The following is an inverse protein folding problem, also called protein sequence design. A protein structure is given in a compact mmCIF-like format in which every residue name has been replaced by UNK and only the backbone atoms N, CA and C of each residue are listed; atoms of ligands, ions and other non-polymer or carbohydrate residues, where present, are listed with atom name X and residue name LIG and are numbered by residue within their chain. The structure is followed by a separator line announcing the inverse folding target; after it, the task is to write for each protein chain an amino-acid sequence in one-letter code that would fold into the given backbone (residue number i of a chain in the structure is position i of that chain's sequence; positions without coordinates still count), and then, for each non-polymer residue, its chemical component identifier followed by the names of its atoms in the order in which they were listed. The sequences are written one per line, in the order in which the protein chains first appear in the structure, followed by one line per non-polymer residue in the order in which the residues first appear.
data_IF_637573322582
#
_entry.id   IF_637573322582
#
_cell.length_a   1.000
_cell.length_b   1.000
_cell.length_c   1.000
_cell.angle_alpha   90.00
_cell.angle_beta   90.00
_cell.angle_gamma   90.00
#
_symmetry.space_group_name_H-M   'P 1'
#
loop_
_entity.id
_entity.type
_entity.pdbx_description
1 polymer ?
#
# COMPACT_ATOMS: atom_id res chain seq x y z
N UNK A 1 -18.35 -9.88 18.51
CA UNK A 1 -17.25 -9.41 17.70
C UNK A 1 -15.80 -9.14 18.13
N UNK A 2 -15.43 -10.00 19.29
CA UNK A 2 -13.91 -9.99 19.06
C UNK A 2 -13.34 -10.65 18.11
N UNK A 3 -14.04 -12.04 17.78
CA UNK A 3 -13.31 -12.90 16.70
C UNK A 3 -13.50 -12.80 15.73
N UNK A 4 -14.70 -11.85 14.93
CA UNK A 4 -14.72 -10.97 13.93
C UNK A 4 -13.85 -10.14 13.48
N UNK A 5 -12.98 -8.98 14.63
CA UNK A 5 -12.15 -8.27 14.63
C UNK A 5 -10.40 -9.35 14.33
N UNK A 6 -10.49 -10.19 15.24
CA UNK A 6 -9.17 -10.73 14.97
C UNK A 6 -9.03 -11.62 13.89
N UNK A 7 -10.55 -12.20 13.18
CA UNK A 7 -9.98 -12.78 11.85
C UNK A 7 -10.51 -11.37 10.31
N UNK A 8 -10.83 -10.75 10.71
CA UNK A 8 -10.59 -9.07 10.03
C UNK A 8 -9.24 -9.33 9.93
N UNK A 9 -8.23 -8.71 10.87
CA UNK A 9 -7.23 -8.62 11.39
C UNK A 9 -6.46 -10.01 10.13
N UNK A 10 -7.01 -11.25 10.55
CA UNK A 10 -6.11 -12.60 9.93
C UNK A 10 -6.19 -11.99 8.18
N UNK A 11 -7.53 -11.49 7.77
CA UNK A 11 -8.17 -10.87 6.23
C UNK A 11 -6.73 -10.23 5.80
N UNK A 12 -6.33 -9.19 6.44
CA UNK A 12 -5.71 -7.56 6.35
C UNK A 12 -4.22 -8.37 6.48
N UNK A 13 -3.95 -9.37 7.21
CA UNK A 13 -2.55 -9.90 7.23
C UNK A 13 -2.48 -10.87 6.17
N UNK A 14 -3.84 -11.31 5.64
CA UNK A 14 -3.09 -12.24 4.72
C UNK A 14 -3.17 -11.47 3.31
N UNK A 15 -3.88 -10.34 3.72
CA UNK A 15 -3.44 -9.01 2.11
C UNK A 15 -2.52 -8.59 2.25
N UNK A 16 -1.69 -8.32 3.34
CA UNK A 16 -0.40 -7.66 3.16
C UNK A 16 0.41 -8.84 3.13
N UNK A 17 0.44 -9.96 3.42
CA UNK A 17 1.47 -11.22 2.77
C UNK A 17 1.43 -11.47 1.01
N UNK A 18 -0.38 -11.65 0.34
CA UNK A 18 -0.20 -11.57 -0.98
C UNK A 18 0.32 -10.09 -1.41
N UNK A 19 0.46 -9.06 -0.90
CA UNK A 19 0.63 -7.97 -1.41
C UNK A 19 2.09 -8.20 -1.60
N UNK A 20 2.92 -7.98 -0.77
CA UNK A 20 4.47 -8.07 -0.64
C UNK A 20 4.68 -9.49 -1.35
N UNK A 21 4.07 -10.36 -1.67
CA UNK A 21 4.33 -11.80 -2.10
C UNK A 21 5.58 -11.59 -3.62
N UNK A 22 4.74 -10.99 -4.71
CA UNK A 22 5.41 -11.12 -5.61
C UNK A 22 6.32 -10.25 -5.73
N UNK A 23 6.99 -8.76 -5.20
CA UNK A 23 7.72 -8.03 -4.80
C UNK A 23 8.71 -8.93 -4.78
N UNK A 24 8.78 -9.59 -2.87
CA UNK A 24 9.75 -10.23 -2.48
C UNK A 24 10.96 -11.21 -3.95
N UNK A 25 9.78 -12.12 -4.47
CA UNK A 25 10.42 -12.83 -5.19
C UNK A 25 10.61 -12.61 -6.92
N UNK A 26 10.09 -11.08 -7.38
CA UNK A 26 9.95 -11.04 -8.43
C UNK A 26 11.24 -11.09 -9.93
N UNK A 27 12.30 -11.27 -9.08
CA UNK A 27 13.67 -11.38 -9.93
C UNK A 27 14.14 -13.06 -10.66
N UNK A 28 13.52 -13.79 -9.01
CA UNK A 28 13.78 -15.20 -9.42
C UNK A 28 12.49 -15.68 -10.36
N UNK A 29 11.24 -15.07 -10.04
CA UNK A 29 10.41 -15.56 -11.04
C UNK A 29 9.97 -14.88 -12.57
N UNK A 30 10.52 -14.21 -12.47
CA UNK A 30 11.04 -13.71 -14.12
C UNK A 30 12.04 -14.32 -14.86
N UNK A 31 12.93 -14.68 -14.24
CA UNK A 31 14.29 -15.45 -14.42
C UNK A 31 13.58 -16.72 -15.17
N UNK A 32 13.04 -17.19 -14.17
CA UNK A 32 12.33 -18.85 -14.30
C UNK A 32 11.14 -18.76 -16.02
N UNK A 33 10.47 -17.65 -15.93
CA UNK A 33 9.82 -17.37 -17.47
C UNK A 33 11.06 -16.67 -18.68
N UNK A 34 12.18 -16.69 -18.01
CA UNK A 34 12.51 -15.62 -19.21
C UNK A 34 12.24 -14.52 -19.70
N UNK A 35 12.04 -13.85 -18.94
CA UNK A 35 11.17 -12.67 -19.41
C UNK A 35 11.43 -11.42 -18.71
N UNK A 36 11.57 -10.54 -19.24
CA UNK A 36 12.08 -8.89 -18.87
C UNK A 36 11.12 -8.42 -17.68
N UNK A 37 11.89 -7.29 -17.26
CA UNK A 37 11.41 -6.11 -15.93
C UNK A 37 10.34 -5.46 -16.26
N UNK A 38 10.16 -5.25 -17.76
CA UNK A 38 8.84 -4.56 -18.00
C UNK A 38 7.44 -5.79 -18.53
N UNK A 39 8.02 -6.60 -18.40
CA UNK A 39 6.66 -8.03 -18.04
C UNK A 39 6.34 -8.04 -16.80
N UNK A 40 7.21 -8.02 -15.76
CA UNK A 40 7.41 -7.66 -14.06
C UNK A 40 6.31 -6.45 -13.73
N UNK A 41 6.48 -5.57 -14.38
CA UNK A 41 5.24 -4.22 -14.68
C UNK A 41 4.93 -4.47 -14.65
N UNK A 42 3.92 -5.39 -16.03
CA UNK A 42 2.75 -5.66 -16.22
C UNK A 42 2.23 -6.45 -15.32
N UNK A 43 2.82 -7.65 -14.89
CA UNK A 43 2.26 -8.41 -13.57
C UNK A 43 1.68 -7.35 -12.45
N UNK A 44 2.41 -6.63 -12.09
CA UNK A 44 1.92 -5.42 -11.01
C UNK A 44 0.84 -4.72 -11.73
N UNK A 45 0.43 -3.74 -13.04
CA UNK A 45 -0.28 -3.91 -13.75
C UNK A 45 -1.54 -4.14 -13.90
N UNK A 46 -1.12 -5.78 -13.98
CA UNK A 46 -2.00 -6.53 -14.19
C UNK A 46 -3.31 -6.59 -12.77
N UNK A 47 -2.36 -6.98 -11.53
CA UNK A 47 -2.82 -7.03 -10.25
C UNK A 47 -3.59 -5.94 -9.75
N UNK A 48 -2.99 -4.11 -10.00
CA UNK A 48 -3.89 -3.32 -10.08
C UNK A 48 -5.06 -2.87 -10.49
N UNK A 49 -4.96 -3.25 -11.59
CA UNK A 49 -5.86 -3.71 -12.53
C UNK A 49 -7.77 -4.27 -12.23
N UNK A 50 -6.63 -5.52 -11.61
CA UNK A 50 -7.99 -6.67 -10.51
C UNK A 50 -8.30 -5.62 -9.39
N UNK A 51 -7.15 -4.87 -9.07
CA UNK A 51 -7.72 -4.39 -7.42
C UNK A 51 -8.78 -3.07 -8.00
N UNK A 52 -9.00 -2.34 -8.98
CA UNK A 52 -9.67 -1.40 -9.50
C UNK A 52 -11.15 -2.67 -9.58
N UNK A 53 -11.10 -3.46 -10.50
CA UNK A 53 -12.09 -4.32 -10.93
C UNK A 53 -12.94 -4.64 -9.38
N UNK A 54 -12.08 -5.41 -8.36
CA UNK A 54 -12.26 -5.96 -7.71
C UNK A 54 -13.25 -5.04 -6.39
N UNK A 55 -12.74 -3.22 -6.25
CA UNK A 55 -13.96 -2.84 -5.70
C UNK A 55 -15.37 -2.41 -6.04
N UNK A 56 -15.70 -1.61 -6.90
CA UNK A 56 -16.94 -1.97 -7.54
C UNK A 56 -17.56 -3.84 -7.66
N UNK A 57 -16.73 -4.78 -7.72
CA UNK A 57 -17.58 -6.39 -7.13
C UNK A 57 -17.58 -6.43 -6.17
N UNK A 58 -16.78 -6.22 -5.26
CA UNK A 58 -17.17 -6.16 -3.87
C UNK A 58 -18.28 -5.13 -3.17
N UNK A 59 -18.48 -4.12 -3.88
CA UNK A 59 -19.93 -3.26 -3.33
C UNK A 59 -20.88 -4.08 -3.95
N UNK A 60 -21.17 -4.69 -5.20
CA UNK A 60 -22.31 -5.66 -5.93
C UNK A 60 -22.66 -6.37 -5.17
N UNK A 61 -21.18 -7.49 -4.85
CA UNK A 61 -21.38 -8.60 -3.99
C UNK A 61 -21.68 -8.42 -2.79
N UNK A 62 -21.53 -7.62 -2.05
CA UNK A 62 -22.35 -7.38 -0.58
C UNK A 62 -23.35 -6.55 -0.89
N UNK A 63 -24.30 -6.19 -1.89
CA UNK A 63 -25.21 -5.74 -1.80
C UNK A 63 -26.66 -6.63 -1.91
N UNK A 64 -25.73 -7.77 -2.67
CA UNK A 64 -26.79 -8.93 -3.50
C UNK A 64 -26.83 -9.78 -2.25
N UNK A 65 -25.53 -10.20 -2.00
CA UNK A 65 -25.05 -12.08 -0.91
C UNK A 65 -24.76 -11.46 0.15
N UNK A 66 -24.75 -10.03 0.90
CA UNK A 66 -23.86 -9.65 2.16
C UNK A 66 -22.46 -9.91 2.64
N UNK A 67 -21.50 -9.40 3.66
CA UNK A 67 -20.56 -9.46 3.69
C UNK A 67 -19.70 -10.60 3.82
N UNK A 68 -20.99 -11.62 4.05
CA UNK A 68 -19.95 -12.65 4.34
C UNK A 68 -19.70 -13.89 3.04
N UNK A 69 -20.26 -13.93 2.14
CA UNK A 69 -19.97 -13.93 0.63
C UNK A 69 -18.88 -13.57 0.22
N UNK A 70 -18.89 -12.21 -0.06
CA UNK A 70 -18.04 -11.10 -0.34
C UNK A 70 -16.62 -11.30 0.06
N UNK A 71 -16.75 -11.82 1.18
CA UNK A 71 -15.39 -12.18 2.05
C UNK A 71 -14.72 -13.35 1.64
N UNK A 72 -15.48 -14.56 2.10
CA UNK A 72 -15.49 -15.97 1.46
C UNK A 72 -14.70 -15.71 -0.61
N UNK A 73 -15.36 -15.29 -1.32
CA UNK A 73 -15.07 -14.51 -2.46
C UNK A 73 -13.47 -14.33 -2.58
N UNK A 74 -13.50 -12.93 -1.86
CA UNK A 74 -12.12 -12.93 -2.02
C UNK A 74 -10.88 -13.34 -1.84
N UNK A 75 -11.08 -13.95 -0.38
CA UNK A 75 -9.92 -14.70 -0.58
C UNK A 75 -9.93 -16.76 -1.03
N UNK A 76 -11.06 -16.94 -1.82
CA UNK A 76 -10.90 -17.50 -3.23
C UNK A 76 -10.19 -17.02 -3.99
N UNK A 77 -10.64 -15.95 -4.60
CA UNK A 77 -10.08 -15.04 -5.28
C UNK A 77 -8.22 -15.27 -5.22
N UNK A 78 -8.18 -14.86 -3.95
CA UNK A 78 -6.37 -14.20 -3.71
C UNK A 78 -5.77 -16.14 -3.69
N UNK A 79 -6.64 -17.09 -3.24
CA UNK A 79 -6.10 -18.89 -2.64
C UNK A 79 -5.78 -19.23 -3.91
N UNK A 80 -6.93 -19.24 -5.49
CA UNK A 80 -7.00 -19.60 -5.99
C UNK A 80 -5.93 -18.83 -6.81
N UNK A 81 -5.69 -17.24 -6.96
CA UNK A 81 -4.23 -17.21 -7.48
C UNK A 81 -3.35 -17.10 -7.51
N UNK A 82 -2.63 -17.27 -6.27
CA UNK A 82 -1.82 -17.63 -5.33
C UNK A 82 -1.46 -18.94 -5.55
N UNK A 83 -1.70 -19.83 -4.93
CA UNK A 83 -1.37 -21.22 -5.40
C UNK A 83 -1.58 -21.59 -7.08
N UNK A 84 -1.94 -21.62 -7.85
CA UNK A 84 -2.26 -21.68 -9.15
C UNK A 84 -0.78 -21.05 -9.52
N UNK A 85 -0.43 -19.89 -9.09
CA UNK A 85 0.96 -19.15 -9.37
C UNK A 85 2.39 -19.85 -9.14
N UNK A 86 2.19 -20.10 -7.32
CA UNK A 86 3.08 -21.17 -7.12
C UNK A 86 3.17 -22.60 -8.14
N UNK A 87 2.26 -23.19 -9.11
CA UNK A 87 2.20 -24.19 -9.37
C UNK A 87 3.24 -23.90 -10.88
N UNK A 88 3.18 -22.66 -11.24
CA UNK A 88 4.20 -22.08 -12.52
C UNK A 88 3.51 -22.31 -13.51
N UNK A 89 2.63 -22.01 -13.91
CA UNK A 89 1.65 -22.19 -15.15
C UNK A 89 2.11 -21.40 -16.12
N UNK A 90 1.85 -22.18 -17.39
CA UNK A 90 1.90 -20.80 -18.60
C UNK A 90 1.93 -19.08 -18.10
N UNK A 91 2.76 -18.30 -18.78
CA UNK A 91 2.79 -17.30 -18.65
C UNK A 91 1.35 -16.66 -18.81
N UNK A 92 0.53 -16.85 -19.84
CA UNK A 92 -1.21 -15.81 -19.70
C UNK A 92 -1.93 -16.35 -18.39
N UNK A 93 -1.79 -17.28 -17.88
CA UNK A 93 -2.37 -18.07 -17.08
C UNK A 93 -1.99 -17.82 -15.79
N UNK A 94 -0.64 -17.29 -15.38
CA UNK A 94 -0.17 -16.64 -14.40
C UNK A 94 -0.51 -14.57 -14.34
N UNK A 95 -0.60 -14.14 -15.68
CA UNK A 95 -0.95 -12.92 -15.65
C UNK A 95 -2.72 -13.37 -15.42
N UNK A 96 -2.79 -13.39 -16.10
CA UNK A 96 -4.35 -13.64 -15.24
C UNK A 96 -4.49 -13.70 -13.60
N UNK A 97 -3.90 -14.82 -13.07
CA UNK A 97 -3.98 -15.14 -12.05
C UNK A 97 -3.27 -14.03 -11.01
N UNK A 98 -2.22 -12.68 -11.49
CA UNK A 98 -2.05 -11.69 -11.19
C UNK A 98 -3.18 -11.13 -10.77
N UNK A 99 -4.49 -10.63 -12.03
CA UNK A 99 -5.26 -9.65 -12.07
C UNK A 99 -6.18 -10.51 -10.82
N UNK A 100 -6.67 -11.67 -10.80
CA UNK A 100 -7.78 -12.45 -10.27
C UNK A 100 -7.12 -12.11 -8.72
N UNK A 101 -5.50 -12.00 -8.24
CA UNK A 101 -5.33 -11.88 -7.00
C UNK A 101 -5.57 -10.56 -6.69
N UNK A 102 -5.54 -9.42 -7.77
CA UNK A 102 -5.72 -8.25 -7.05
C UNK A 102 -7.48 -7.72 -6.93
N UNK A 103 -8.20 -8.43 -7.82
CA UNK A 103 -9.68 -8.46 -7.66
C UNK A 103 -9.97 -8.96 -6.37
N UNK A 104 -9.38 -10.40 -5.23
CA UNK A 104 -9.67 -10.45 -4.08
C UNK A 104 -8.66 -9.89 -3.35
N UNK A 105 -7.96 -9.03 -3.18
CA UNK A 105 -7.06 -7.89 -2.49
C UNK A 105 -8.05 -6.42 -2.43
N UNK A 106 -8.37 -6.60 -3.50
CA UNK A 106 -9.19 -4.63 -3.69
C UNK A 106 -10.95 -5.34 -2.56
N UNK A 107 -11.43 -6.58 -2.97
CA UNK A 107 -12.16 -7.28 -2.33
C UNK A 107 -12.46 -7.23 -0.72
N UNK A 108 -11.22 -7.99 -0.34
CA UNK A 108 -11.16 -8.48 1.08
C UNK A 108 -11.00 -6.67 1.57
N UNK A 109 -10.07 -5.96 1.19
CA UNK A 109 -10.11 -4.36 1.80
C UNK A 109 -10.95 -3.77 2.08
N UNK A 110 -11.77 -3.56 0.85
CA UNK A 110 -13.26 -3.06 0.37
C UNK A 110 -14.30 -3.38 1.54
N UNK A 111 -14.23 -4.68 1.60
CA UNK A 111 -15.40 -5.08 2.36
C UNK A 111 -15.28 -5.58 3.65
N UNK A 112 -13.93 -5.64 4.12
CA UNK A 112 -13.87 -5.95 5.56
C UNK A 112 -14.07 -4.38 6.60
N UNK A 113 -13.53 -3.33 5.43
CA UNK A 113 -13.05 -1.94 5.82
C UNK A 113 -14.68 -1.42 5.91
N UNK A 114 -15.58 -1.64 4.49
CA UNK A 114 -16.96 -1.07 4.95
C UNK A 114 -17.70 -1.86 5.60
N UNK A 115 -17.44 -3.31 6.77
CA UNK A 115 -18.40 -3.66 7.56
C UNK A 115 -17.73 -3.33 8.92
N UNK A 116 -16.37 -2.95 9.10
CA UNK A 116 -15.92 -1.98 9.86
C UNK A 116 -16.41 -0.67 10.86
N UNK A 117 -16.77 -0.03 9.62
CA UNK A 117 -16.99 0.89 9.74
C UNK A 117 -18.56 1.02 10.20
N UNK A 118 -19.77 0.41 9.41
CA UNK A 118 -21.07 -0.03 9.97
C UNK A 118 -21.03 -1.11 10.86
N UNK A 119 -20.58 -1.50 11.32
CA UNK A 119 -20.36 -2.24 12.53
C UNK A 119 -19.80 -1.27 14.27
N UNK A 120 -18.74 -0.61 13.86
CA UNK A 120 -18.39 -0.10 15.03
C UNK A 120 -18.42 1.27 15.01
N UNK A 121 -19.65 2.18 14.92
CA UNK A 121 -19.65 3.63 15.64
C UNK A 121 -18.79 4.04 16.41
N UNK A 122 -18.31 5.08 16.84
CA UNK A 122 -17.28 5.39 17.68
C UNK A 122 -15.57 5.57 17.57
N UNK A 123 -15.53 4.19 17.42
CA UNK A 123 -13.66 3.64 17.13
C UNK A 123 -13.38 3.39 15.57
N UNK A 124 -14.14 3.71 14.68
CA UNK A 124 -13.78 3.55 13.12
C UNK A 124 -12.22 3.60 13.20
N UNK A 125 -11.37 4.79 13.85
CA UNK A 125 -9.88 4.82 13.63
C UNK A 125 -9.04 4.16 13.88
N UNK A 126 -9.41 3.19 15.41
CA UNK A 126 -8.99 2.49 16.22
C UNK A 126 -8.82 1.19 15.81
N UNK A 127 -9.85 1.09 14.91
CA UNK A 127 -10.59 -0.33 14.64
C UNK A 127 -9.66 -0.84 13.04
N UNK A 128 -9.66 0.16 12.35
CA UNK A 128 -8.98 0.30 10.96
C UNK A 128 -7.41 0.62 10.77
N UNK A 129 -6.93 1.19 11.91
CA UNK A 129 -5.50 1.16 12.81
C UNK A 129 -4.84 -0.14 12.89
N UNK A 130 -5.67 -0.84 13.29
CA UNK A 130 -5.25 -2.02 14.19
C UNK A 130 -5.02 -3.16 12.47
N UNK A 131 -6.35 -2.89 11.60
CA UNK A 131 -5.78 -3.66 10.22
C UNK A 131 -4.88 -3.39 9.77
N UNK A 132 -4.74 -1.79 9.44
CA UNK A 132 -3.63 -1.60 8.69
C UNK A 132 -2.56 -2.04 9.30
N UNK A 133 -2.61 -2.45 10.60
CA UNK A 133 -0.98 -2.70 11.39
C UNK A 133 -0.64 -4.57 11.16
N UNK A 134 -1.77 -4.72 11.17
CA UNK A 134 -1.91 -6.49 10.66
C UNK A 134 -1.79 -6.44 8.95
N UNK A 135 -2.14 -5.63 8.31
CA UNK A 135 -1.52 -5.70 6.80
C UNK A 135 0.49 -5.15 6.94
N UNK A 136 0.37 -4.01 7.18
CA UNK A 136 2.18 -4.02 7.53
C UNK A 136 2.65 -5.14 7.85
N UNK A 137 2.41 -6.08 8.90
CA UNK A 137 3.04 -7.32 9.57
C UNK A 137 2.71 -8.45 8.43
N UNK A 138 1.87 -8.35 7.99
CA UNK A 138 1.83 -9.25 6.92
C UNK A 138 2.71 -9.50 5.09
N UNK A 139 3.09 -7.72 5.01
CA UNK A 139 4.34 -7.05 4.40
C UNK A 139 5.65 -7.33 5.14
N UNK A 140 5.69 -7.41 5.83
CA UNK A 140 7.29 -7.53 6.82
C UNK A 140 7.48 -9.23 6.78
N UNK A 141 6.36 -9.97 7.10
CA UNK A 141 6.94 -11.29 7.42
C UNK A 141 7.39 -12.30 6.18
N UNK A 142 6.19 -11.77 5.03
CA UNK A 142 6.59 -12.68 3.91
C UNK A 142 7.87 -12.84 3.47
N UNK A 143 8.54 -11.63 3.29
CA UNK A 143 10.19 -11.37 2.70
C UNK A 143 10.78 -12.22 3.46
N UNK A 144 10.69 -11.90 5.18
CA UNK A 144 11.45 -13.01 6.13
C UNK A 144 11.30 -14.30 5.84
N UNK A 145 10.13 -14.91 5.36
CA UNK A 145 10.01 -16.46 5.37
C UNK A 145 10.51 -16.88 4.06
N UNK A 146 10.12 -15.86 2.80
CA UNK A 146 10.93 -15.53 1.55
C UNK A 146 12.29 -16.34 1.33
N UNK A 147 12.74 -15.21 2.26
CA UNK A 147 14.50 -15.41 2.11
C UNK A 147 15.23 -16.61 2.47
N UNK A 148 14.51 -17.23 3.56
CA UNK A 148 15.27 -18.51 3.42
C UNK A 148 14.19 -19.63 2.42
N UNK A 149 13.01 -19.60 2.03
CA UNK A 149 13.07 -20.22 0.47
C UNK A 149 13.88 -19.99 -0.51
N UNK A 150 13.91 -18.81 -0.66
CA UNK A 150 15.36 -18.27 -1.67
C UNK A 150 16.36 -18.99 -1.27
N UNK A 151 16.76 -19.29 -0.61
CA UNK A 151 17.91 -19.68 -0.11
C UNK A 151 17.95 -21.14 -0.11
N UNK A 152 17.15 -22.12 -0.04
CA UNK A 152 16.80 -23.36 -0.17
C UNK A 152 15.90 -23.92 -1.58
N UNK A 153 16.34 -22.27 -2.54
CA UNK A 153 15.62 -22.81 -3.95
C UNK A 153 14.28 -23.09 -4.35
N UNK A 154 13.30 -23.14 -3.29
CA UNK A 154 12.15 -23.49 -3.64
C UNK A 154 11.33 -22.44 -3.07
N UNK A 155 11.37 -21.06 -3.20
CA UNK A 155 10.62 -20.18 -3.35
C UNK A 155 9.22 -20.40 -4.34
N UNK A 156 9.09 -20.97 -4.77
CA UNK A 156 7.50 -21.03 -4.92
C UNK A 156 6.27 -21.87 -4.21
N UNK A 157 6.70 -22.52 -2.61
CA UNK A 157 6.09 -22.49 -1.81
C UNK A 157 5.99 -21.64 -1.38
N UNK A 158 6.42 -20.48 -1.38
CA UNK A 158 5.47 -19.07 -0.76
C UNK A 158 4.61 -19.35 -1.19
N UNK A 159 3.96 -19.01 -2.54
CA UNK A 159 3.00 -18.67 -2.78
C UNK A 159 2.06 -19.93 -2.69
N UNK A 160 2.21 -21.03 -2.22
CA UNK A 160 1.58 -21.65 -1.73
C UNK A 160 1.00 -21.49 -0.67
N UNK A 161 2.02 -21.49 0.38
CA UNK A 161 2.00 -21.07 2.04
C UNK A 161 0.86 -19.77 1.84
N UNK A 162 0.91 -18.58 0.96
CA UNK A 162 -0.15 -17.77 0.65
C UNK A 162 -1.49 -18.42 0.45
N UNK A 163 -1.71 -18.90 -0.55
CA UNK A 163 -2.77 -19.20 -1.37
C UNK A 163 -3.37 -20.46 -0.34
N UNK A 164 -2.66 -21.06 0.15
CA UNK A 164 -3.67 -22.04 1.07
C UNK A 164 -3.68 -21.67 2.53
N UNK A 165 -2.88 -20.42 3.40
CA UNK A 165 -3.53 -19.43 3.97
C UNK A 165 -5.09 -18.87 4.20
N UNK A 166 -5.25 -18.35 2.68
CA UNK A 166 -6.08 -17.59 2.23
C UNK A 166 -7.37 -18.22 1.66
N UNK A 167 -7.17 -19.34 1.64
CA UNK A 167 -8.11 -20.40 1.24
C UNK A 167 -8.64 -21.06 2.75
N UNK A 168 -7.80 -21.17 3.94
CA UNK A 168 -8.23 -21.91 5.12
C UNK A 168 -8.74 -20.40 5.58
N UNK A 169 -8.16 -19.83 6.20
CA UNK A 169 -9.07 -18.42 6.88
C UNK A 169 -10.27 -17.68 5.85
N UNK A 170 -10.46 -17.71 4.81
CA UNK A 170 -11.85 -17.67 3.91
C UNK A 170 -12.80 -18.74 3.93
N UNK A 171 -12.64 -20.12 4.16
CA UNK A 171 -13.38 -20.79 4.64
C UNK A 171 -13.63 -21.28 5.88
N UNK A 172 -12.31 -20.53 6.63
CA UNK A 172 -13.38 -20.69 7.93
C UNK A 172 -14.10 -19.31 8.86
N UNK A 173 -14.13 -18.44 7.76
CA UNK A 173 -15.17 -17.12 7.92
C UNK A 173 -16.76 -17.15 7.87
N UNK A 174 -17.38 -18.19 7.38
CA UNK A 174 -18.29 -18.77 7.66
C UNK A 174 -19.05 -18.94 9.26
N UNK A 175 -18.06 -19.76 9.52
CA UNK A 175 -18.10 -20.64 11.04
C UNK A 175 -17.90 -19.35 11.99
N UNK A 176 -17.70 -18.06 11.74
CA UNK A 176 -17.56 -16.99 13.13
C UNK A 176 -19.05 -16.03 13.30
N UNK A 177 -19.47 -16.02 14.49
CA UNK A 177 -20.67 -15.74 14.71
C UNK A 177 -20.59 -13.90 14.85
N UNK A 178 -20.78 -13.73 14.28
CA UNK A 178 -21.05 -11.81 14.19
C UNK A 178 -22.47 -12.09 14.85
N UNK A 179 -22.14 -11.29 16.16
CA UNK A 179 -22.65 -10.82 17.45
C UNK A 179 -22.69 -9.30 17.39
N UNK A 180 -23.67 -8.74 16.85
CA UNK A 180 -23.67 -7.45 16.48
C UNK A 180 -23.74 -6.13 18.04
N UNK A 181 -24.29 -7.02 19.30
CA UNK A 181 -24.41 -6.49 20.44
C UNK A 181 -23.55 -6.39 21.44
N UNK A 182 -22.29 -7.09 21.25
CA UNK A 182 -21.39 -6.60 22.43
C UNK A 182 -20.46 -6.45 22.30
N UNK A 183 -20.10 -4.95 22.82
CA UNK A 183 -19.18 -3.92 23.05
C UNK A 183 -19.26 -2.65 22.25
N UNK A 184 -20.16 -1.96 21.35
CA UNK A 184 -20.10 -0.75 20.98
C UNK A 184 -19.80 0.26 21.48
N UNK A 185 -19.26 0.57 22.69
CA UNK A 185 -19.19 1.66 23.77
C UNK A 185 -18.15 2.30 24.59
N UNK A 186 -17.63 1.13 24.69
CA UNK A 186 -16.30 1.61 25.68
C UNK A 186 -14.99 1.37 25.18
N UNK A 187 -14.38 2.63 25.12
CA UNK A 187 -13.24 2.89 24.85
C UNK A 187 -12.68 4.05 23.74
N UNK A 188 -11.65 4.71 24.11
CA UNK A 188 -11.18 6.51 24.07
C UNK A 188 -11.55 6.90 22.28
N UNK A 189 -11.95 7.76 22.27
CA UNK A 189 -12.77 8.70 21.20
C UNK A 189 -11.83 9.30 20.28
N UNK A 190 -12.07 9.17 19.28
CA UNK A 190 -10.95 9.43 17.72
C UNK A 190 -10.25 11.31 18.07
N UNK A 191 -9.01 11.85 18.14
CA UNK A 191 -9.02 12.87 18.03
C UNK A 191 -9.48 14.09 17.41
N UNK A 192 -9.85 15.31 17.50
CA UNK A 192 -10.38 16.36 16.97
C UNK A 192 -9.14 17.26 16.85
N UNK A 193 -9.03 17.45 15.44
CA UNK A 193 -8.02 18.61 15.02
C UNK A 193 -8.42 19.04 13.92
N UNK A 194 -8.24 20.79 14.39
CA UNK A 194 -8.72 21.76 13.70
C UNK A 194 -8.16 21.82 12.08
N UNK A 195 -8.25 22.11 10.91
CA UNK A 195 -7.97 23.04 9.83
C UNK A 195 -8.59 23.49 8.81
N UNK A 196 -8.35 24.30 7.85
CA UNK A 196 -8.35 25.30 6.58
C UNK A 196 -9.48 24.76 6.29
N UNK A 197 -11.04 26.11 6.27
CA UNK A 197 -12.04 25.63 5.63
C UNK A 197 -12.20 26.30 4.57
N UNK A 198 -11.79 25.69 2.81
CA UNK A 198 -11.96 26.01 1.44
C UNK A 198 -13.31 26.63 1.35
N UNK A 199 -13.66 27.58 1.02
CA UNK A 199 -14.88 28.25 0.61
C UNK A 199 -15.59 28.02 -0.90
N UNK A 200 -14.48 28.87 -1.71
CA UNK A 200 -14.83 28.72 -3.22
C UNK A 200 -14.57 26.99 -4.12
N UNK A 201 -16.09 27.31 -4.80
CA UNK A 201 -16.37 26.13 -5.64
C UNK A 201 -14.76 25.93 -6.57
N UNK A 202 -14.01 26.88 -7.40
CA UNK A 202 -12.96 26.27 -7.96
C UNK A 202 -11.89 26.19 -7.76
N UNK A 203 -11.13 26.80 -6.38
CA UNK A 203 -10.52 26.56 -5.50
C UNK A 203 -10.27 25.02 -5.01
N UNK A 204 -11.37 24.53 -4.84
CA UNK A 204 -11.72 23.25 -4.37
C UNK A 204 -11.67 21.81 -4.90
N UNK A 205 -11.52 22.32 -6.85
CA UNK A 205 -11.56 21.57 -7.65
C UNK A 205 -9.88 21.23 -7.71
N UNK A 206 -9.43 22.38 -7.48
CA UNK A 206 -7.76 22.48 -8.00
C UNK A 206 -7.08 21.84 -6.89
N UNK A 207 -7.49 22.13 -5.39
CA UNK A 207 -6.72 21.07 -4.42
C UNK A 207 -6.95 19.69 -4.20
N UNK A 208 -8.40 19.25 -4.40
CA UNK A 208 -8.82 17.92 -4.99
C UNK A 208 -8.01 17.44 -5.56
N UNK A 209 -7.78 17.49 -6.67
CA UNK A 209 -6.71 17.28 -8.03
C UNK A 209 -5.20 17.23 -7.42
N UNK A 210 -4.60 18.54 -6.66
CA UNK A 210 -3.73 18.05 -6.39
C UNK A 210 -3.23 17.35 -5.00
N UNK A 211 -4.31 17.39 -4.20
CA UNK A 211 -4.30 16.00 -3.45
C UNK A 211 -4.33 15.01 -3.60
N UNK A 212 -5.31 14.56 -5.09
CA UNK A 212 -5.82 13.21 -5.53
C UNK A 212 -4.34 13.04 -6.28
N UNK A 213 -3.63 13.17 -6.90
CA UNK A 213 -2.10 13.35 -7.46
C UNK A 213 -0.68 13.70 -6.75
N UNK A 214 -1.05 13.75 -5.64
CA UNK A 214 -0.01 13.50 -4.23
C UNK A 214 -0.28 12.06 -4.42
N UNK A 215 -1.84 11.58 -3.94
CA UNK A 215 -2.25 10.38 -3.49
C UNK A 215 -1.22 9.12 -4.89
N UNK A 216 -1.90 9.85 -5.68
CA UNK A 216 -1.18 8.91 -7.03
C UNK A 216 0.16 8.78 -6.84
N UNK A 217 0.92 10.00 -6.66
CA UNK A 217 2.67 9.73 -6.90
C UNK A 217 3.05 8.92 -5.55
N UNK A 218 2.34 9.21 -4.67
CA UNK A 218 2.67 8.45 -2.87
C UNK A 218 2.88 6.86 -3.25
N UNK A 219 1.33 6.32 -3.72
CA UNK A 219 1.31 4.91 -3.33
C UNK A 219 1.73 4.15 -4.72
N UNK A 220 2.20 5.12 -5.71
CA UNK A 220 2.96 4.74 -6.93
C UNK A 220 4.18 4.28 -6.72
N UNK A 221 4.89 5.40 -5.57
CA UNK A 221 6.09 5.56 -4.82
C UNK A 221 6.34 4.16 -4.20
N UNK A 222 5.94 4.31 -3.24
CA UNK A 222 5.43 3.30 -2.24
C UNK A 222 5.40 1.85 -3.08
N UNK A 223 4.72 1.29 -3.97
CA UNK A 223 4.56 0.58 -4.73
C UNK A 223 6.04 0.26 -5.57
N UNK A 224 6.65 1.60 -6.05
CA UNK A 224 7.97 0.66 -6.89
C UNK A 224 9.13 0.27 -5.57
N UNK A 225 8.78 0.91 -4.55
CA UNK A 225 9.60 0.35 -3.58
C UNK A 225 9.36 -1.08 -2.96
N UNK A 226 8.40 -1.19 -2.74
CA UNK A 226 7.64 -3.14 -2.49
C UNK A 226 8.27 -3.57 -3.34
N UNK A 227 8.00 -3.19 -4.73
CA UNK A 227 8.27 -4.23 -5.37
C UNK A 227 9.47 -4.54 -6.46
N UNK A 228 10.49 -3.26 -6.72
CA UNK A 228 11.68 -3.18 -6.99
C UNK A 228 12.78 -2.97 -6.58
N UNK A 229 12.85 -2.81 -4.99
CA UNK A 229 13.73 -2.67 -4.09
C UNK A 229 14.32 -3.93 -4.04
N UNK A 230 14.10 -5.58 -4.08
CA UNK A 230 15.30 -6.29 -3.92
C UNK A 230 15.37 -6.41 -5.49
N UNK A 231 15.05 -6.39 -6.37
CA UNK A 231 15.61 -6.30 -8.23
C UNK A 231 16.91 -5.00 -8.13
N UNK A 232 16.82 -3.99 -7.19
CA UNK A 232 17.77 -3.00 -7.55
C UNK A 232 18.52 -3.54 -6.91
N UNK A 233 18.56 -4.09 -5.32
CA UNK A 233 19.54 -4.71 -4.64
C UNK A 233 20.37 -5.75 -5.27
N UNK A 234 19.58 -6.24 -5.90
CA UNK A 234 20.58 -7.39 -7.25
C UNK A 234 21.04 -6.96 -8.34
N UNK A 235 20.53 -6.19 -8.62
CA UNK A 235 21.30 -5.38 -10.09
C UNK A 235 22.17 -4.66 -9.69
N UNK A 236 22.03 -3.66 -8.36
CA UNK A 236 23.02 -2.73 -8.10
C UNK A 236 24.06 -3.13 -7.58
N UNK A 237 24.00 -4.17 -6.44
CA UNK A 237 25.32 -4.69 -5.48
C UNK A 237 25.54 -6.07 -5.87
N UNK A 238 24.75 -7.06 -6.99
CA UNK A 238 25.54 -7.88 -7.23
C UNK A 238 25.19 -9.26 -6.03
N UNK A 239 23.96 -8.90 -5.23
CA UNK A 239 23.55 -9.65 -4.08
C UNK A 239 22.72 -10.88 -4.47
N UNK A 240 22.73 -11.84 -3.60
CA UNK A 240 21.81 -13.05 -3.66
C UNK A 240 20.41 -12.48 -3.98
N UNK A 241 19.44 -13.48 -4.25
CA UNK A 241 17.96 -13.04 -3.98
C UNK A 241 17.02 -13.05 -2.59
N UNK A 242 18.25 -14.13 -1.24
CA UNK A 242 17.84 -14.30 -0.16
C UNK A 242 18.49 -12.59 0.69
N UNK A 243 19.16 -12.54 0.47
CA UNK A 243 19.69 -11.03 0.77
C UNK A 243 19.05 -9.66 0.48
N UNK A 244 18.58 -9.98 -0.98
CA UNK A 244 18.11 -9.34 -1.26
C UNK A 244 16.54 -9.07 -0.56
N UNK A 245 15.69 -9.70 -0.84
CA UNK A 245 14.41 -9.87 -0.66
C UNK A 245 14.19 -9.12 1.39
N UNK A 246 15.50 -9.05 1.80
CA UNK A 246 15.63 -8.32 3.36
C UNK A 246 15.49 -6.79 3.37
N UNK A 247 15.78 -6.58 2.13
CA UNK A 247 15.36 -4.88 1.64
C UNK A 247 14.49 -4.81 2.10
N UNK A 248 13.08 -5.45 1.76
CA UNK A 248 11.58 -4.74 1.74
C UNK A 248 11.19 -4.94 3.37
N UNK A 249 11.84 -5.82 3.76
CA UNK A 249 11.51 -6.28 5.53
C UNK A 249 11.91 -5.08 6.29
N UNK A 250 13.33 -4.61 6.04
CA UNK A 250 13.69 -3.76 6.72
C UNK A 250 12.58 -2.16 6.55
N UNK A 251 12.44 -2.06 4.93
CA UNK A 251 11.56 -0.91 4.47
C UNK A 251 9.73 -1.10 5.47
N UNK A 252 9.29 -2.30 5.29
CA UNK A 252 8.11 -2.52 6.16
C UNK A 252 7.89 -2.43 7.56
N UNK A 253 9.51 -2.70 8.34
CA UNK A 253 9.69 -2.27 9.69
C UNK A 253 9.75 -1.20 10.00
N UNK A 254 10.89 -0.36 9.54
CA UNK A 254 10.74 0.65 9.49
C UNK A 254 9.45 1.76 9.42
N UNK A 255 8.35 1.29 8.64
CA UNK A 255 7.34 1.98 7.76
C UNK A 255 6.29 1.54 9.04
N UNK A 256 6.09 0.59 9.42
CA UNK A 256 5.34 -0.08 11.04
C UNK A 256 5.81 0.65 11.91
N UNK A 257 7.26 0.89 12.41
CA UNK A 257 7.79 1.62 13.52
C UNK A 257 7.30 3.04 13.08
N UNK A 258 7.59 3.82 12.28
CA UNK A 258 7.51 5.56 11.70
C UNK A 258 5.66 5.48 11.58
N UNK A 259 4.35 4.84 11.72
CA UNK A 259 3.18 4.94 12.04
C UNK A 259 3.15 5.10 13.28
N UNK A 260 4.14 4.36 14.45
CA UNK A 260 3.12 4.93 15.77
C UNK A 260 3.89 6.11 16.04
N UNK A 261 4.65 6.22 15.56
CA UNK A 261 5.73 7.80 15.53
C UNK A 261 4.87 8.51 15.31
N UNK A 262 3.97 8.59 13.75
CA UNK A 262 3.74 9.58 13.31
C UNK A 262 2.14 10.22 13.62
N UNK A 263 1.61 9.15 14.85
CA UNK A 263 0.55 9.18 15.66
C UNK A 263 1.24 10.08 16.78
N UNK A 264 1.99 10.10 17.49
CA UNK A 264 2.39 11.00 18.30
C UNK A 264 3.26 12.43 17.69
N UNK A 265 3.98 12.69 16.56
CA UNK A 265 4.24 13.55 16.09
C UNK A 265 3.45 14.81 15.24
N UNK A 266 2.10 14.11 14.83
CA UNK A 266 0.98 15.34 14.23
C UNK A 266 0.44 15.82 15.65
N UNK A 267 0.52 15.63 16.38
CA UNK A 267 -0.32 16.17 17.75
C UNK A 267 1.02 17.56 18.27
N UNK A 268 2.17 17.60 17.89
CA UNK A 268 3.36 18.63 17.92
C UNK A 268 3.44 19.68 17.00
N UNK A 269 3.52 18.92 15.44
CA UNK A 269 3.28 19.46 14.66
C UNK A 269 2.21 20.17 13.54
N UNK A 270 2.23 20.64 12.72
CA UNK A 270 1.21 20.87 11.65
C UNK A 270 1.21 19.59 10.63
N UNK A 271 0.06 19.71 9.83
CA UNK A 271 0.12 18.90 9.10
C UNK A 271 0.94 19.10 7.83
N UNK A 272 1.19 19.95 7.09
CA UNK A 272 1.70 20.74 5.89
C UNK A 272 3.39 20.42 6.19
N UNK A 273 3.67 20.77 7.68
CA UNK A 273 5.23 20.95 8.10
C UNK A 273 5.43 19.70 8.08
N UNK A 274 4.75 18.67 8.68
CA UNK A 274 5.03 17.22 8.69
C UNK A 274 5.14 16.80 7.48
N UNK A 275 4.13 16.56 6.80
CA UNK A 275 4.64 16.34 5.34
C UNK A 275 5.68 16.98 4.18
N UNK A 276 6.42 18.02 4.94
CA UNK A 276 7.11 18.72 4.11
C UNK A 276 8.39 17.79 4.41
N UNK A 277 9.37 17.95 5.83
CA UNK A 277 9.71 17.15 6.64
C UNK A 277 9.52 15.73 6.06
N UNK A 278 8.61 14.78 6.04
CA UNK A 278 8.92 13.48 5.81
C UNK A 278 9.26 13.69 3.76
N UNK A 279 8.31 14.23 3.56
CA UNK A 279 8.56 13.92 1.89
C UNK A 279 9.93 14.20 1.51
N UNK A 280 10.84 15.48 1.94
CA UNK A 280 11.93 16.08 2.48
C UNK A 280 13.13 15.04 2.31
N UNK A 281 12.49 14.28 3.72
CA UNK A 281 13.74 13.05 4.24
C UNK A 281 13.61 12.14 2.71
N UNK A 282 12.48 11.86 2.21
CA UNK A 282 12.09 10.77 1.77
C UNK A 282 13.20 10.78 0.57
N UNK A 283 12.87 12.40 0.11
CA UNK A 283 14.07 12.77 -1.14
C UNK A 283 15.33 12.54 -1.21
N UNK A 284 15.88 13.40 0.39
CA UNK A 284 17.40 12.88 0.46
C UNK A 284 17.78 11.86 0.65
N UNK A 285 16.84 10.86 1.19
CA UNK A 285 17.26 9.80 1.36
C UNK A 285 17.69 8.43 0.83
N UNK A 286 16.68 8.73 -0.94
CA UNK A 286 16.72 8.24 -1.96
C UNK A 286 18.04 8.86 -2.99
N UNK A 287 18.12 10.16 -3.00
CA UNK A 287 19.11 10.87 -3.62
C UNK A 287 20.70 10.62 -2.70
N UNK A 288 20.45 9.58 -1.43
CA UNK A 288 21.80 9.26 -1.23
C UNK A 288 22.05 8.09 -1.69
N UNK A 289 20.51 7.05 -1.65
CA UNK A 289 20.74 5.78 -2.37
C UNK A 289 21.65 5.86 -3.92
N UNK A 290 21.15 6.27 -4.50
CA UNK A 290 21.43 6.99 -6.27
C UNK A 290 23.12 7.32 -5.82
N UNK A 291 23.64 8.05 -4.89
CA UNK A 291 25.32 8.46 -5.07
C UNK A 291 25.92 7.46 -4.55
N UNK A 292 25.25 6.14 -3.49
CA UNK A 292 26.00 5.53 -3.00
C UNK A 292 26.50 4.73 -2.91
N UNK A 293 27.02 3.36 -3.61
CA UNK A 293 27.10 1.94 -3.70
C UNK A 293 27.98 1.02 -2.26
N UNK A 294 26.72 0.98 -1.60
CA UNK A 294 27.60 0.33 -0.17
C UNK A 294 25.91 -0.87 0.66
N UNK A 295 26.34 -1.56 0.57
CA UNK A 295 25.56 -2.52 0.67
C UNK A 295 24.92 -2.66 2.19
N UNK A 296 25.71 -1.99 3.48
CA UNK A 296 25.07 -1.87 4.57
C UNK A 296 24.45 -0.47 4.87
N UNK A 297 24.92 0.49 3.75
CA UNK A 297 24.23 1.74 3.58
C UNK A 297 22.94 1.67 3.14
N UNK A 298 22.99 0.86 1.96
CA UNK A 298 21.50 0.61 1.44
C UNK A 298 20.16 -0.24 2.24
N UNK A 299 20.67 -1.04 3.15
CA UNK A 299 19.32 -1.28 4.09
C UNK A 299 19.53 -0.02 5.20
N UNK A 300 20.28 0.14 5.82
CA UNK A 300 20.16 1.89 6.80
C UNK A 300 19.04 2.70 6.42
N UNK A 301 19.52 3.20 4.56
CA UNK A 301 18.31 3.95 3.84
C UNK A 301 17.38 3.40 3.79
N UNK A 302 17.12 2.22 3.30
CA UNK A 302 15.60 1.16 3.09
C UNK A 302 15.00 1.96 4.59
N UNK A 303 15.63 1.37 5.83
CA UNK A 303 14.55 1.89 6.81
C UNK A 303 14.44 3.55 7.15
N UNK A 304 15.68 4.18 6.58
CA UNK A 304 15.23 6.22 7.00
C UNK A 304 13.89 5.77 5.30
N UNK A 305 13.65 5.52 4.52
CA UNK A 305 12.78 5.71 3.09
C UNK A 305 11.61 5.23 3.98
N UNK A 306 11.54 4.03 4.76
CA UNK A 306 10.41 3.57 5.39
C UNK A 306 10.04 3.90 6.31
N UNK A 307 10.39 4.68 7.05
CA UNK A 307 10.19 5.99 8.29
C UNK A 307 10.01 7.02 7.63
N UNK A 308 10.49 7.42 7.03
CA UNK A 308 10.21 8.85 6.55
C UNK A 308 8.60 8.63 5.56
N UNK A 309 8.97 7.77 4.41
CA UNK A 309 7.25 7.58 4.01
C UNK A 309 5.93 6.75 5.16
N UNK A 310 6.43 6.51 6.18
CA UNK A 310 5.11 6.28 7.29
C UNK A 310 4.04 6.61 7.40
N UNK A 311 3.90 7.51 7.52
CA UNK A 311 2.84 8.64 8.03
C UNK A 311 2.29 9.31 6.43
N UNK A 312 3.23 9.56 5.29
CA UNK A 312 2.79 10.38 4.05
C UNK A 312 1.33 10.00 3.83
N UNK A 313 0.76 9.08 3.69
CA UNK A 313 -0.59 8.64 3.28
C UNK A 313 -1.48 9.66 4.19
N UNK A 314 -1.41 8.43 5.61
CA UNK A 314 -2.52 9.10 6.47
C UNK A 314 -2.21 10.46 6.85
N UNK A 315 -1.32 11.25 6.71
CA UNK A 315 -1.87 12.53 7.00
C UNK A 315 -2.34 13.41 5.56
N UNK A 316 -1.91 12.94 4.59
CA UNK A 316 -2.03 13.41 3.76
C UNK A 316 -3.59 13.52 2.94
N UNK A 317 -4.16 12.06 3.51
CA UNK A 317 -5.78 11.75 3.52
C UNK A 317 -6.34 12.86 4.48
N UNK A 318 -5.81 12.87 6.13
CA UNK A 318 -6.64 13.54 6.81
C UNK A 318 -6.43 15.50 6.69
N UNK A 319 -5.65 15.40 5.98
CA UNK A 319 -5.34 17.10 5.43
C UNK A 319 -6.12 17.13 4.88
N UNK A 320 -6.84 16.40 3.21
CA UNK A 320 -7.71 16.54 2.61
C UNK A 320 -9.07 16.43 2.86
N UNK A 321 -9.57 15.46 3.62
CA UNK A 321 -10.64 15.88 4.48
C UNK A 321 -11.06 17.05 5.09
N UNK A 322 -9.96 17.47 5.78
CA UNK A 322 -9.86 18.85 6.94
C UNK A 322 -10.17 19.74 5.82
N UNK A 323 -9.74 19.77 4.72
CA UNK A 323 -9.51 20.60 3.56
C UNK A 323 -10.86 20.93 2.92
N UNK A 324 -11.65 19.71 3.03
CA UNK A 324 -12.97 19.69 2.04
C UNK A 324 -14.20 19.06 3.18
N UNK A 325 -14.61 19.95 4.60
CA UNK A 325 -15.52 20.24 5.42
C UNK A 325 -16.95 19.39 4.90
N UNK A 326 -17.23 18.19 5.51
CA UNK A 326 -18.80 18.04 4.91
C UNK A 326 -18.68 16.71 3.74
N UNK A 327 -18.09 16.88 2.96
CA UNK A 327 -17.58 15.90 1.72
C UNK A 327 -16.83 15.06 2.00
N UNK A 328 -16.22 14.23 3.32
CA UNK A 328 -15.19 13.27 3.53
C UNK A 328 -15.68 12.35 2.70
N UNK A 329 -16.22 11.48 2.87
CA UNK A 329 -17.07 10.38 2.66
C UNK A 329 -15.94 10.67 0.74
N UNK A 330 -16.80 11.38 0.11
CA UNK A 330 -16.34 11.91 -1.15
C UNK A 330 -14.87 12.04 -1.84
N UNK A 331 -14.39 12.79 -0.59
CA UNK A 331 -12.50 12.70 -0.45
C UNK A 331 -11.85 11.53 -0.63
N UNK A 332 -12.65 10.68 0.36
CA UNK A 332 -11.86 9.26 0.97
C UNK A 332 -11.87 8.49 -0.44
N UNK A 333 -13.28 8.24 -1.13
CA UNK A 333 -13.63 7.10 -2.27
C UNK A 333 -12.52 7.85 -3.62
N UNK A 334 -12.44 8.63 -3.67
CA UNK A 334 -11.51 9.58 -4.44
C UNK A 334 -10.10 8.88 -4.17
N UNK A 335 -9.70 9.16 -3.34
CA UNK A 335 -8.37 8.82 -2.61
C UNK A 335 -7.47 7.41 -2.94
N UNK A 336 -9.11 6.45 -2.49
CA UNK A 336 -8.98 4.76 -2.55
C UNK A 336 -8.65 4.66 -3.99
N UNK A 337 -9.20 5.30 -5.20
CA UNK A 337 -9.07 5.43 -6.62
C UNK A 337 -8.03 5.93 -7.05
N UNK A 338 -7.45 6.97 -6.52
CA UNK A 338 -6.13 7.60 -7.02
C UNK A 338 -5.07 6.23 -6.61
N UNK A 339 -5.04 6.13 -5.35
CA UNK A 339 -4.26 5.01 -4.39
C UNK A 339 -4.04 4.13 -5.79
N UNK A 340 -5.16 3.44 -6.18
CA UNK A 340 -5.02 2.01 -7.00
C UNK A 340 -4.41 2.09 -8.14
N UNK A 341 -5.00 3.64 -8.92
CA UNK A 341 -4.22 4.21 -10.22
C UNK A 341 -3.20 4.34 -10.09
N UNK A 342 -2.19 5.19 -8.84
CA UNK A 342 -1.38 5.35 -8.55
C UNK A 342 0.04 4.07 -8.48
N UNK A 343 -0.77 3.27 -8.01
CA UNK A 343 -0.27 1.48 -7.52
C UNK A 343 0.31 1.17 -9.01
N UNK A 344 -0.98 0.97 -9.91
CA UNK A 344 -0.59 0.40 -11.05
C UNK A 344 0.31 1.46 -11.77
N UNK A 345 0.08 2.42 -12.17
CA UNK A 345 1.06 3.45 -13.12
C UNK A 345 2.48 3.60 -13.07
N UNK A 346 3.01 4.26 -12.05
CA UNK A 346 4.01 4.35 -11.85
C UNK A 346 5.02 3.05 -11.84
N UNK A 347 4.54 1.95 -10.94
CA UNK A 347 5.37 0.70 -11.08
C UNK A 347 5.15 0.22 -12.21
N UNK A 348 4.22 0.19 -13.40
CA UNK A 348 4.35 -0.07 -15.06
C UNK A 348 5.85 0.85 -15.50
N UNK A 349 5.54 2.09 -15.27
CA UNK A 349 6.17 2.93 -15.98
C UNK A 349 7.75 2.62 -15.19
N UNK A 350 8.08 2.37 -14.20
CA UNK A 350 9.27 2.08 -13.25
C UNK A 350 9.93 0.54 -14.19
N UNK A 351 9.45 0.21 -14.19
CA UNK A 351 9.27 -1.84 -14.64
C UNK A 351 9.66 -1.66 -16.41
N UNK A 352 9.13 -0.79 -17.14
CA UNK A 352 9.78 -0.24 -18.42
C UNK A 352 10.72 0.38 -18.44
N UNK A 353 11.46 1.32 -17.66
CA UNK A 353 12.43 1.68 -17.31
C UNK A 353 13.89 1.20 -16.95
N UNK A 354 13.10 0.38 -16.11
CA UNK A 354 14.42 -1.21 -15.18
C UNK A 354 15.16 -1.65 -16.69
N UNK A 355 14.03 -1.81 -17.67
CA UNK A 355 15.03 -2.80 -18.95
C UNK A 355 15.49 -2.00 -19.50
N UNK A 356 15.45 -0.61 -19.50
CA UNK A 356 15.80 0.49 -20.91
C UNK A 356 17.37 1.34 -19.91
N UNK A 357 17.25 1.41 -19.25
CA UNK A 357 17.60 2.38 -17.94
C UNK A 357 18.86 1.66 -17.29
N UNK A 358 20.46 2.20 -17.07
CA UNK A 358 21.37 1.78 -15.88
C UNK A 358 20.46 1.62 -14.67
N UNK A 359 20.76 1.45 -13.60
CA UNK A 359 20.18 0.83 -12.63
C UNK A 359 20.38 2.28 -11.50
N UNK A 360 21.38 3.00 -11.92
CA UNK A 360 21.83 4.41 -11.40
C UNK A 360 20.59 5.38 -11.61
N UNK A 361 20.37 5.33 -13.49
CA UNK A 361 19.27 5.96 -13.95
C UNK A 361 18.16 6.13 -13.21
N UNK A 362 17.43 4.36 -12.90
CA UNK A 362 16.48 3.95 -12.52
C UNK A 362 16.22 4.38 -10.81
N UNK A 363 17.28 4.59 -10.37
CA UNK A 363 17.47 5.66 -8.75
C UNK A 363 17.11 6.51 -8.84
N UNK A 364 17.38 7.36 -9.91
CA UNK A 364 17.66 8.75 -9.88
C UNK A 364 15.87 8.57 -10.43
N UNK A 365 15.12 7.72 -11.16
CA UNK A 365 13.71 8.56 -11.32
C UNK A 365 13.37 7.99 -10.35
N UNK A 366 13.08 7.44 -9.46
CA UNK A 366 12.66 7.42 -8.14
C UNK A 366 12.75 8.39 -7.22
N UNK A 367 14.21 9.46 -7.73
CA UNK A 367 13.90 10.63 -6.99
C UNK A 367 13.52 11.83 -7.12
N UNK A 368 13.31 11.58 -8.60
CA UNK A 368 12.23 12.13 -9.64
C UNK A 368 11.11 12.42 -9.62
N UNK A 369 10.60 11.20 -8.89
CA UNK A 369 8.89 11.03 -8.72
C UNK A 369 8.92 11.24 -7.25
N UNK A 370 9.93 11.25 -6.09
CA UNK A 370 9.51 11.58 -5.19
C UNK A 370 10.04 13.56 -4.37
N UNK A 371 10.71 14.05 -6.09
CA UNK A 371 10.96 15.39 -5.98
C UNK A 371 9.25 15.77 -6.87
N UNK A 372 8.79 15.18 -7.81
CA UNK A 372 7.72 15.50 -8.04
C UNK A 372 6.36 15.64 -6.76
N UNK A 373 6.60 14.48 -6.00
CA UNK A 373 5.59 14.74 -4.84
C UNK A 373 5.54 16.07 -3.85
N UNK A 374 7.11 15.73 -3.79
CA UNK A 374 7.51 17.41 -3.08
C UNK A 374 7.02 19.21 -3.25
N UNK A 375 7.62 19.10 -4.74
CA UNK A 375 6.74 20.09 -5.50
C UNK A 375 5.32 19.80 -5.70
N UNK A 376 4.87 19.14 -5.70
CA UNK A 376 3.24 19.29 -5.43
C UNK A 376 2.54 19.67 -4.04
N UNK A 377 2.92 18.95 -3.30
CA UNK A 377 3.18 19.59 -1.62
C UNK A 377 3.08 20.83 -1.63
N UNK A 378 3.99 21.23 -2.16
CA UNK A 378 4.81 23.01 -2.02
C UNK A 378 4.03 23.67 -2.51
N UNK A 379 3.19 23.51 -3.81
CA UNK A 379 2.31 23.86 -4.81
C UNK A 379 0.97 24.09 -3.62
N UNK A 380 0.64 23.14 -2.91
CA UNK A 380 -0.71 23.38 -2.31
C UNK A 380 -0.85 24.19 -0.84
N UNK A 381 0.81 24.01 -0.03
CA UNK A 381 1.08 25.13 1.08
C UNK A 381 1.20 26.55 0.43
N UNK A 382 1.57 26.85 -1.18
CA UNK A 382 1.65 27.99 -1.59
C UNK A 382 0.39 28.58 -1.51
N UNK A 383 -0.50 28.15 -2.57
CA UNK A 383 -1.70 27.99 -2.62
C UNK A 383 -2.59 28.37 -1.76
N UNK A 384 -2.35 27.50 -0.35
CA UNK A 384 -2.71 27.74 0.87
C UNK A 384 -2.55 28.96 1.51
N UNK A 385 -1.45 29.58 1.45
CA UNK A 385 -0.96 30.53 2.22
C UNK A 385 -2.07 32.02 1.77
N UNK A 386 -1.80 31.86 0.04
CA UNK A 386 -1.77 33.02 -0.57
C UNK A 386 -3.40 33.13 -0.38
N UNK A 387 -4.03 32.09 -0.38
CA UNK A 387 -5.53 32.18 -0.12
C UNK A 387 -5.97 32.50 1.18
N UNK A 388 -5.52 32.48 2.19
CA UNK A 388 -5.70 32.75 3.05
C UNK A 388 -5.68 34.35 3.49
N UNK A 389 -4.68 35.12 2.95
CA UNK A 389 -4.72 36.40 3.17
C UNK A 389 -5.74 37.25 2.08
N UNK A 390 -6.51 36.41 0.88
CA UNK A 390 -7.27 37.46 0.69
C UNK A 390 -8.44 37.32 1.12
N UNK A 391 -8.91 36.48 1.55
CA UNK A 391 -9.77 36.57 2.82
C UNK A 391 -10.00 37.31 3.83
N UNK A 392 -8.74 37.91 4.18
CA UNK A 392 -8.61 38.51 5.97
C UNK A 392 -8.45 39.81 5.09
N UNK A 393 -8.79 40.52 3.71
CA UNK A 393 -8.64 41.54 3.49
C UNK A 393 -10.11 41.70 2.82
#
# INVERSE_FOLDING_TARGET
MRAYVWMSCGMYFMNGLATAMLGTVLAPFLAHYHVSYALGGVFVLLQFAGYLLGVPASTIVVQRYGHRIAILLAGLCIGIAETTIGCLPLLPVALFMSCLNGVGLAMTQTTIASSMIEWFEGRRAVIMSRLEVAFGLGCLIIPLCESRLLAVHIWQVGFWIVGIFALLISLAWPFVSINPESNANEGPMDAYTRAPKVTSTQSKVVFMALFLFMILLYVGLESCFNNFLPAIFMSYLGQRADVASLTVTAFWTSMVVGRTLTGWAIRKVNYSQFLLSSIGATLLFVMVMASWRSISLFYVISCFIGLSMSGIYVVTLVYANHTFPGQGSRVTRWVTVFAGVGGAALPGIFGYCMDQLSVDQNLWLLAGFTFLLLATLSVIVYLGSAWTHKVSS
#
